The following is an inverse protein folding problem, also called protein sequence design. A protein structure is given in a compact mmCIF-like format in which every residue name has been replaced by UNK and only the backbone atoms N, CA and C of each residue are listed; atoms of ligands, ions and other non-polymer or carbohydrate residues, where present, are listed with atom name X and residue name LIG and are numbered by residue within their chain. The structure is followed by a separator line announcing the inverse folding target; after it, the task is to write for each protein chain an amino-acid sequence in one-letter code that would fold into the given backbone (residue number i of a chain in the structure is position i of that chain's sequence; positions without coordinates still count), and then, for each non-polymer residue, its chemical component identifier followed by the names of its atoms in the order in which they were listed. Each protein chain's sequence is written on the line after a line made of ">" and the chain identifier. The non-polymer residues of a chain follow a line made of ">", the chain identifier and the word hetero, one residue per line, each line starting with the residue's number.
data_IF_179321941857
#
_entry.id   IF_179321941857
#
_cell.length_a   1.000
_cell.length_b   1.000
_cell.length_c   1.000
_cell.angle_alpha   90.00
_cell.angle_beta   90.00
_cell.angle_gamma   90.00
#
_symmetry.space_group_name_H-M   'P 1'
#
loop_
_entity.id
_entity.type
_entity.pdbx_description
1 polymer ?
#
# COMPACT_ATOMS: atom_id res chain seq x y z
N UNK A 1 22.61 -21.15 70.93
CA UNK A 1 21.48 -22.55 70.06
C UNK A 1 20.63 -21.62 69.23
N UNK A 2 20.25 -20.53 68.32
CA UNK A 2 18.89 -20.36 67.57
C UNK A 2 19.32 -20.01 66.33
N UNK A 3 18.88 -20.99 65.77
CA UNK A 3 18.69 -20.86 63.85
C UNK A 3 17.88 -19.81 64.09
N UNK A 4 18.80 -19.20 62.96
CA UNK A 4 18.26 -17.95 61.82
C UNK A 4 16.79 -18.32 61.23
N UNK A 5 16.10 -17.72 61.04
CA UNK A 5 15.08 -17.95 60.08
C UNK A 5 15.06 -17.26 59.00
N UNK A 6 14.96 -17.56 57.12
CA UNK A 6 15.29 -17.45 56.51
C UNK A 6 13.71 -15.97 56.15
N UNK A 7 14.08 -15.06 55.76
CA UNK A 7 13.71 -14.27 55.17
C UNK A 7 12.62 -13.98 54.09
N UNK A 8 11.58 -13.73 53.97
CA UNK A 8 10.59 -13.89 53.19
C UNK A 8 10.98 -13.17 51.64
N UNK A 9 12.11 -13.12 51.04
CA UNK A 9 12.22 -12.46 49.85
C UNK A 9 12.32 -13.35 48.74
N UNK A 10 12.11 -14.63 48.45
CA UNK A 10 12.06 -15.60 47.68
C UNK A 10 11.69 -16.21 47.55
N UNK A 11 10.55 -15.71 47.61
CA UNK A 11 8.98 -16.37 47.47
C UNK A 11 8.00 -15.89 46.05
N UNK A 12 8.80 -14.82 45.18
CA UNK A 12 7.75 -14.39 44.05
C UNK A 12 8.40 -13.93 42.69
N UNK A 13 9.00 -15.37 42.54
CA UNK A 13 9.77 -15.35 41.30
C UNK A 13 9.39 -16.61 40.71
N UNK A 14 8.51 -17.10 40.72
CA UNK A 14 7.44 -18.23 40.04
C UNK A 14 6.14 -18.94 39.77
N UNK A 15 5.54 -17.87 38.92
CA UNK A 15 4.14 -17.97 38.71
C UNK A 15 3.89 -16.87 38.01
N UNK A 16 3.96 -16.67 36.53
CA UNK A 16 3.28 -17.84 35.88
C UNK A 16 3.55 -17.46 34.32
N UNK A 17 4.16 -18.18 33.38
CA UNK A 17 4.09 -18.44 31.56
C UNK A 17 2.70 -19.07 31.86
N UNK A 18 1.63 -18.32 31.26
CA UNK A 18 0.31 -18.78 30.86
C UNK A 18 0.30 -19.71 30.06
N UNK A 19 1.04 -20.39 29.83
CA UNK A 19 1.58 -21.77 28.09
C UNK A 19 -0.44 -21.51 28.40
N UNK A 20 -0.78 -21.07 26.80
CA UNK A 20 -1.82 -21.00 26.30
C UNK A 20 -1.91 -22.51 25.67
N UNK A 21 -2.43 -23.61 26.42
CA UNK A 21 -2.54 -24.82 25.72
C UNK A 21 -4.19 -24.63 25.32
N UNK A 22 -3.86 -24.93 23.52
CA UNK A 22 -4.81 -25.50 23.00
C UNK A 22 -5.71 -26.52 23.33
N UNK A 23 -6.89 -26.58 23.95
CA UNK A 23 -7.38 -28.14 23.73
C UNK A 23 -6.93 -29.24 22.76
N UNK A 24 -6.50 -29.02 22.23
CA UNK A 24 -6.60 -30.21 20.64
C UNK A 24 -5.29 -31.41 21.11
N UNK A 25 -4.20 -31.12 21.63
CA UNK A 25 -2.93 -31.77 22.51
C UNK A 25 -2.03 -32.32 20.86
N UNK A 26 -2.05 -30.63 19.91
CA UNK A 26 -1.30 -31.31 18.98
C UNK A 26 -0.20 -30.30 19.33
N UNK A 27 1.25 -30.42 19.22
CA UNK A 27 2.55 -30.09 19.40
C UNK A 27 2.20 -28.77 18.13
N UNK A 28 2.30 -27.53 18.71
CA UNK A 28 1.77 -26.12 17.90
C UNK A 28 3.64 -25.65 16.56
N UNK A 29 4.42 -26.94 15.85
CA UNK A 29 4.95 -26.56 14.54
C UNK A 29 4.12 -27.38 13.63
N UNK A 30 2.65 -26.64 13.72
CA UNK A 30 1.82 -27.25 12.44
C UNK A 30 2.82 -25.96 11.48
N UNK A 31 3.43 -26.68 10.86
CA UNK A 31 4.50 -25.92 9.44
C UNK A 31 3.29 -24.92 9.04
N UNK A 32 3.24 -23.64 9.48
CA UNK A 32 2.16 -23.19 8.53
C UNK A 32 2.92 -22.42 7.13
N UNK A 33 2.11 -23.52 6.26
CA UNK A 33 2.65 -22.65 4.87
C UNK A 33 3.09 -21.11 4.69
N UNK A 34 4.28 -21.09 4.36
CA UNK A 34 5.06 -19.53 4.21
C UNK A 34 4.09 -18.81 4.45
N UNK A 35 3.22 -18.91 3.15
CA UNK A 35 1.93 -17.88 2.83
C UNK A 35 0.84 -17.50 3.23
N UNK A 36 0.82 -18.61 4.42
CA UNK A 36 -0.53 -17.96 5.74
C UNK A 36 0.44 -17.23 7.17
N UNK A 37 1.45 -17.08 7.18
CA UNK A 37 2.27 -16.60 8.03
C UNK A 37 1.95 -14.76 7.33
N UNK A 38 2.12 -14.58 5.96
CA UNK A 38 1.64 -13.88 5.42
C UNK A 38 0.28 -13.03 5.52
N UNK A 39 -0.51 -14.26 5.71
CA UNK A 39 -1.77 -13.68 5.27
C UNK A 39 -2.64 -13.59 6.72
N UNK A 40 -1.95 -13.23 7.41
CA UNK A 40 -2.66 -13.01 9.36
C UNK A 40 -2.14 -11.69 9.19
N UNK A 41 -2.89 -10.44 10.00
CA UNK A 41 -2.51 -9.63 10.58
C UNK A 41 -2.87 -9.24 11.84
N UNK A 42 -2.02 -8.64 12.60
CA UNK A 42 -2.30 -8.46 13.91
C UNK A 42 -3.46 -7.30 13.86
N UNK A 43 -4.88 -7.56 14.76
CA UNK A 43 -5.78 -6.82 14.93
C UNK A 43 -5.19 -4.91 15.45
N UNK A 44 -5.38 -3.77 14.90
CA UNK A 44 -5.33 -2.92 15.74
C UNK A 44 -6.22 -2.47 16.68
N UNK A 45 -5.09 -2.03 17.79
CA UNK A 45 -6.06 -1.34 19.56
C UNK A 45 -7.37 -0.60 18.54
N UNK A 46 -8.09 -1.01 19.20
CA UNK A 46 -9.67 -0.17 18.98
C UNK A 46 -9.50 1.70 19.08
N UNK A 47 -8.31 1.63 20.01
CA UNK A 47 -8.13 3.48 20.38
C UNK A 47 -6.75 3.72 19.17
N UNK A 48 -6.33 3.13 18.22
CA UNK A 48 -5.79 3.65 17.42
C UNK A 48 -5.96 4.64 16.27
N UNK A 49 -5.59 5.75 16.51
CA UNK A 49 -5.56 6.85 16.11
C UNK A 49 -5.31 6.94 14.21
N UNK A 50 -5.85 8.22 13.79
CA UNK A 50 -5.83 7.96 12.53
C UNK A 50 -5.85 9.66 12.14
N UNK A 51 -4.44 8.67 11.14
CA UNK A 51 -4.05 10.00 10.06
C UNK A 51 -4.87 10.51 8.58
N UNK A 52 -5.99 12.01 8.69
CA UNK A 52 -6.48 11.26 7.52
C UNK A 52 -6.01 12.73 7.02
N UNK A 53 -5.64 12.06 5.55
CA UNK A 53 -5.35 13.02 4.21
C UNK A 53 -6.51 13.40 3.22
N UNK A 54 -7.16 14.80 3.17
CA UNK A 54 -8.10 14.61 2.41
C UNK A 54 -7.11 15.94 0.83
N UNK A 55 -7.26 14.75 0.23
CA UNK A 55 -6.96 15.62 -1.40
C UNK A 55 -8.17 16.02 -1.98
N UNK A 56 -7.87 17.53 -1.87
CA UNK A 56 -9.07 18.38 -2.61
C UNK A 56 -8.71 19.22 -3.95
N UNK A 57 -9.94 19.82 -4.53
CA UNK A 57 -9.54 21.22 -5.60
C UNK A 57 -10.72 22.33 -4.86
N UNK A 58 -11.48 21.82 -3.46
CA UNK A 58 -12.38 22.72 -3.33
C UNK A 58 -11.99 22.79 -1.50
N UNK A 59 -11.38 23.88 -1.05
CA UNK A 59 -10.50 23.75 0.26
C UNK A 59 -11.81 23.60 1.33
N UNK A 60 -13.16 24.67 1.24
CA UNK A 60 -14.55 24.44 1.71
C UNK A 60 -15.05 23.11 1.71
N UNK A 61 -15.45 22.54 1.20
CA UNK A 61 -15.77 21.18 0.78
C UNK A 61 -14.48 20.62 1.33
N UNK A 62 -13.38 20.72 1.30
CA UNK A 62 -12.58 19.68 2.11
C UNK A 62 -13.07 19.76 3.80
N UNK A 63 -12.80 21.16 4.24
CA UNK A 63 -13.37 21.77 5.75
C UNK A 63 -14.46 21.01 6.10
N UNK A 64 -15.26 20.74 5.12
CA UNK A 64 -16.64 20.04 5.73
C UNK A 64 -16.09 18.53 5.96
N UNK A 65 -15.56 17.82 4.98
CA UNK A 65 -15.03 16.69 5.36
C UNK A 65 -14.47 16.37 6.51
N UNK A 66 -13.42 17.09 6.74
CA UNK A 66 -12.43 17.21 7.77
C UNK A 66 -13.05 17.55 9.01
N UNK A 67 -13.98 17.89 9.07
CA UNK A 67 -15.06 18.26 10.31
C UNK A 67 -16.18 17.09 10.63
N UNK A 68 -17.15 16.46 9.39
CA UNK A 68 -17.24 15.37 9.22
C UNK A 68 -16.66 14.07 10.35
N UNK A 69 -15.22 14.23 9.84
CA UNK A 69 -14.30 13.12 10.22
C UNK A 69 -13.49 13.11 11.16
N UNK A 70 -13.86 14.28 11.95
CA UNK A 70 -13.17 15.03 13.08
C UNK A 70 -14.56 14.53 14.36
N UNK A 71 -16.01 14.95 13.66
CA UNK A 71 -17.12 14.59 14.34
C UNK A 71 -17.16 12.59 14.83
N UNK A 72 -17.01 11.84 13.60
CA UNK A 72 -16.87 10.93 13.75
C UNK A 72 -15.75 9.89 14.23
N UNK A 73 -15.14 10.18 14.38
CA UNK A 73 -13.45 9.39 15.01
C UNK A 73 -13.48 9.93 16.34
N UNK A 74 -13.55 11.53 16.76
CA UNK A 74 -13.57 11.84 17.94
C UNK A 74 -15.07 11.19 18.63
N UNK A 75 -16.36 11.08 18.24
CA UNK A 75 -17.10 9.81 19.24
C UNK A 75 -16.78 8.69 19.29
N UNK A 76 -15.80 8.11 18.46
CA UNK A 76 -15.36 6.87 18.90
C UNK A 76 -13.98 6.77 20.20
N UNK A 77 -13.73 8.20 20.41
CA UNK A 77 -12.26 8.30 21.34
C UNK A 77 -11.17 8.07 20.68
N UNK A 78 -10.94 8.03 19.40
CA UNK A 78 -9.62 7.97 18.38
C UNK A 78 -8.96 9.07 18.49
N UNK A 79 -7.72 9.18 18.51
CA UNK A 79 -7.02 10.54 18.15
C UNK A 79 -7.25 10.57 16.24
N UNK A 80 -7.58 11.72 16.06
CA UNK A 80 -7.29 12.16 14.84
C UNK A 80 -6.20 13.27 14.11
N UNK A 81 -5.35 13.10 13.44
CA UNK A 81 -4.98 14.42 12.70
C UNK A 81 -5.67 14.50 11.72
N UNK A 82 -6.02 15.85 11.05
CA UNK A 82 -6.13 16.01 9.35
C UNK A 82 -5.28 16.75 8.85
N UNK A 83 -4.88 16.39 7.79
CA UNK A 83 -4.16 17.01 6.79
C UNK A 83 -5.14 17.32 5.05
N UNK A 84 -5.51 18.84 4.99
CA UNK A 84 -6.28 18.85 3.66
C UNK A 84 -4.59 19.81 2.71
N UNK A 85 -4.80 18.85 1.96
CA UNK A 85 -3.99 19.28 0.53
C UNK A 85 -4.77 19.58 -0.79
N UNK A 86 -4.96 21.11 -0.85
CA UNK A 86 -5.51 21.69 -2.18
C UNK A 86 -4.58 21.20 -3.36
N UNK A 87 -5.41 21.22 -4.50
CA UNK A 87 -5.06 21.11 -5.79
C UNK A 87 -4.24 22.94 -6.52
N UNK A 88 -3.34 22.65 -6.20
CA UNK A 88 -2.12 23.92 -6.46
C UNK A 88 -1.54 23.88 -8.03
N UNK A 89 -1.90 22.87 -8.75
CA UNK A 89 -1.50 22.54 -10.04
C UNK A 89 0.23 21.09 -9.83
N UNK A 90 -0.05 21.07 -8.21
CA UNK A 90 0.99 20.10 -8.29
C UNK A 90 0.80 18.95 -8.78
N UNK A 91 1.53 17.66 -9.10
CA UNK A 91 1.71 16.44 -8.70
C UNK A 91 0.59 15.49 -7.32
N UNK A 92 -0.12 14.95 -7.83
CA UNK A 92 -0.91 14.21 -6.93
C UNK A 92 0.01 13.64 -5.80
N UNK A 93 1.11 12.59 -6.19
CA UNK A 93 2.30 12.25 -5.80
C UNK A 93 3.22 13.11 -4.63
N UNK A 94 3.36 14.02 -5.09
CA UNK A 94 4.13 15.20 -4.64
C UNK A 94 3.28 15.74 -3.04
N UNK A 95 1.85 16.19 -3.40
CA UNK A 95 0.66 16.58 -2.13
C UNK A 95 0.56 15.44 -1.22
N UNK A 96 0.48 13.98 -1.67
CA UNK A 96 0.40 12.86 -0.61
C UNK A 96 1.91 12.68 -0.11
N UNK A 97 2.58 12.74 -0.49
CA UNK A 97 4.32 12.93 0.21
C UNK A 97 4.16 13.85 1.01
N UNK A 98 3.90 15.02 0.64
CA UNK A 98 3.83 16.15 1.94
C UNK A 98 2.53 16.21 2.83
N UNK A 99 1.48 15.77 2.56
CA UNK A 99 0.43 14.91 3.64
C UNK A 99 0.93 13.95 4.62
N UNK A 100 1.92 13.24 4.31
CA UNK A 100 2.39 12.16 4.58
C UNK A 100 3.72 12.33 5.62
N UNK A 101 3.82 13.61 4.95
CA UNK A 101 5.35 13.84 6.25
C UNK A 101 5.09 13.80 7.28
N UNK A 102 5.43 13.24 8.18
CA UNK A 102 5.35 13.51 9.76
C UNK A 102 4.30 12.69 10.05
N UNK A 103 3.82 11.86 9.45
CA UNK A 103 2.50 11.04 9.92
C UNK A 103 3.33 10.23 10.55
N UNK A 104 2.14 10.30 12.22
CA UNK A 104 2.91 9.23 12.90
C UNK A 104 1.72 8.41 13.89
N UNK A 105 0.47 8.56 13.43
CA UNK A 105 -0.60 7.59 13.46
C UNK A 105 -0.67 6.24 12.53
N UNK A 106 -1.13 5.26 13.58
CA UNK A 106 -0.94 3.82 12.75
C UNK A 106 -1.89 3.51 11.84
N UNK A 107 -2.84 4.60 11.35
CA UNK A 107 -4.05 4.31 10.49
C UNK A 107 -3.68 5.57 9.73
N UNK A 108 -3.61 5.41 7.55
CA UNK A 108 -4.12 5.99 7.33
C UNK A 108 -5.26 6.37 6.36
N UNK A 109 -6.43 7.71 6.52
CA UNK A 109 -7.25 7.80 5.94
C UNK A 109 -7.01 8.46 4.80
N UNK A 110 -6.58 7.90 3.22
CA UNK A 110 -6.72 8.98 2.32
C UNK A 110 -8.11 8.72 1.86
N UNK A 111 -8.56 10.32 1.42
CA UNK A 111 -9.76 10.68 0.85
C UNK A 111 -9.84 11.86 0.07
N UNK A 112 -10.97 11.52 -1.57
CA UNK A 112 -10.77 12.49 -2.09
C UNK A 112 -12.19 13.46 -2.44
N UNK A 113 -12.90 12.70 -1.26
CA UNK A 113 -14.15 12.98 -1.31
C UNK A 113 -14.94 14.62 -1.23
N UNK A 114 -15.54 14.63 -1.93
CA UNK A 114 -16.20 15.91 -1.60
C UNK A 114 -17.75 16.59 -1.13
N UNK A 115 -18.05 15.37 -0.27
CA UNK A 115 -18.99 15.17 0.82
C UNK A 115 -18.76 14.78 1.99
N UNK A 116 -19.38 15.14 3.07
CA UNK A 116 -19.00 14.54 4.74
C UNK A 116 -19.52 12.98 4.50
N UNK A 117 -18.46 12.52 5.21
CA UNK A 117 -18.04 10.95 5.03
C UNK A 117 -19.49 10.78 6.58
N UNK A 118 -19.69 9.62 6.53
CA UNK A 118 -20.83 9.51 7.35
C UNK A 118 -20.53 7.82 7.96
N UNK A 119 -21.26 7.62 9.08
CA UNK A 119 -20.81 6.20 10.05
C UNK A 119 -20.88 5.16 9.25
N UNK A 120 -21.74 5.21 8.35
CA UNK A 120 -21.88 3.60 7.43
C UNK A 120 -20.90 3.84 5.84
N UNK A 121 -20.15 5.14 6.10
CA UNK A 121 -18.80 4.92 5.08
C UNK A 121 -17.46 4.35 6.06
N UNK A 122 -17.57 4.80 7.40
CA UNK A 122 -15.90 4.59 7.75
C UNK A 122 -16.14 3.19 9.01
N UNK A 123 -17.14 2.59 8.99
CA UNK A 123 -17.27 1.64 9.98
C UNK A 123 -16.86 0.37 9.73
N UNK A 124 -17.46 -0.30 8.26
CA UNK A 124 -17.00 -1.14 7.91
C UNK A 124 -15.29 -1.18 7.25
N UNK A 125 -15.01 -0.40 7.14
CA UNK A 125 -13.41 0.06 6.64
C UNK A 125 -12.70 -0.19 8.02
N UNK A 126 -13.13 0.07 8.82
CA UNK A 126 -12.62 0.26 10.43
C UNK A 126 -12.59 -1.22 10.84
N UNK A 127 -13.64 -2.19 10.69
CA UNK A 127 -13.72 -3.78 11.05
C UNK A 127 -12.78 -4.39 10.04
N UNK A 128 -13.14 -4.05 8.49
CA UNK A 128 -11.85 -4.15 7.56
C UNK A 128 -10.28 -4.19 7.88
N UNK A 129 -9.76 -3.15 8.18
CA UNK A 129 -8.50 -2.74 7.70
C UNK A 129 -7.69 -4.06 9.22
N UNK A 130 -8.68 -4.41 10.19
CA UNK A 130 -8.08 -5.34 11.49
C UNK A 130 -7.28 -6.58 10.25
N UNK A 131 -8.12 -7.21 9.76
CA UNK A 131 -7.41 -8.35 8.75
C UNK A 131 -6.82 -7.76 7.41
N UNK A 132 -6.32 -6.06 6.79
CA UNK A 132 -5.71 -6.10 6.27
C UNK A 132 -4.90 -4.93 5.96
N UNK A 133 -4.08 -5.00 4.92
CA UNK A 133 -3.21 -3.89 5.22
C UNK A 133 -3.95 -2.26 4.17
N UNK A 134 -5.05 -2.66 3.33
CA UNK A 134 -5.35 -1.60 2.81
C UNK A 134 -6.86 -2.01 2.64
N UNK A 135 -7.64 -1.08 2.61
CA UNK A 135 -9.64 -1.37 2.52
C UNK A 135 -9.67 0.19 1.71
N UNK A 136 -10.73 -0.62 0.43
CA UNK A 136 -11.37 0.48 -0.50
C UNK A 136 -12.75 0.48 0.34
N UNK A 137 -13.39 1.88 -0.15
CA UNK A 137 -14.70 1.33 0.01
C UNK A 137 -15.27 1.59 -0.85
N UNK A 138 -16.23 0.14 -1.45
CA UNK A 138 -16.99 0.28 -2.79
C UNK A 138 -18.23 1.00 -2.87
N UNK A 139 -18.56 2.05 -3.73
CA UNK A 139 -19.88 2.56 -3.49
C UNK A 139 -20.92 2.10 -4.23
N UNK A 140 -21.81 2.36 -3.61
CA UNK A 140 -23.30 1.12 -4.02
C UNK A 140 -23.34 1.54 -5.62
N UNK A 141 -23.86 1.48 -6.27
CA UNK A 141 -24.50 1.70 -7.63
C UNK A 141 -25.66 1.25 -8.27
N UNK A 142 -26.18 1.56 -9.36
CA UNK A 142 -27.60 0.60 -9.85
C UNK A 142 -26.78 -0.81 -10.58
N UNK A 143 -27.56 -1.09 -11.13
CA UNK A 143 -27.58 -2.49 -12.18
C UNK A 143 -26.63 -2.10 -12.63
N UNK A 144 -26.89 -1.40 -14.05
CA UNK A 144 -26.14 -0.98 -15.12
C UNK A 144 -24.60 -0.39 -14.76
N UNK A 145 -24.62 0.38 -13.68
CA UNK A 145 -23.63 0.86 -13.16
C UNK A 145 -22.45 -0.06 -12.26
N UNK A 146 -23.02 -1.02 -12.11
CA UNK A 146 -22.32 -2.15 -11.53
C UNK A 146 -21.52 -2.98 -12.39
N UNK A 147 -22.07 -3.51 -13.68
CA UNK A 147 -21.38 -3.86 -15.04
C UNK A 147 -20.99 -2.85 -15.38
N UNK A 148 -21.10 -1.71 -15.80
CA UNK A 148 -19.95 -0.90 -16.26
C UNK A 148 -18.73 -0.67 -15.43
N UNK A 149 -18.83 -0.51 -14.66
CA UNK A 149 -17.96 -0.68 -13.35
C UNK A 149 -16.75 -1.93 -13.03
N UNK A 150 -17.48 -2.98 -13.32
CA UNK A 150 -16.93 -4.10 -13.56
C UNK A 150 -15.95 -4.74 -14.99
N UNK A 151 -16.48 -3.84 -15.93
CA UNK A 151 -15.90 -4.46 -17.31
C UNK A 151 -14.80 -2.72 -17.09
N UNK A 152 -14.79 -1.88 -16.69
CA UNK A 152 -13.83 -0.74 -16.59
C UNK A 152 -12.45 -1.36 -15.48
N UNK A 153 -12.88 -2.70 -14.62
CA UNK A 153 -12.13 -3.12 -13.41
C UNK A 153 -11.16 -3.96 -14.09
N UNK A 154 -11.42 -4.45 -15.71
CA UNK A 154 -10.99 -6.09 -16.35
C UNK A 154 -9.70 -5.74 -16.75
N UNK A 155 -9.31 -4.12 -17.08
CA UNK A 155 -7.41 -4.01 -17.26
C UNK A 155 -6.54 -3.83 -16.53
N UNK A 156 -7.05 -3.27 -14.94
CA UNK A 156 -6.39 -3.55 -14.00
C UNK A 156 -6.35 -4.68 -13.16
N UNK A 157 -7.58 -5.73 -13.43
CA UNK A 157 -7.62 -6.85 -12.80
C UNK A 157 -6.21 -8.35 -13.69
N UNK A 158 -6.36 -8.00 -14.90
CA UNK A 158 -5.27 -8.45 -15.95
C UNK A 158 -4.50 -7.61 -15.77
N UNK A 159 -3.75 -6.75 -15.57
CA UNK A 159 -2.31 -6.30 -15.83
C UNK A 159 -1.61 -6.18 -14.59
N UNK A 160 -2.37 -5.47 -13.37
CA UNK A 160 -1.63 -5.66 -11.91
C UNK A 160 -2.43 -6.45 -11.03
N UNK A 161 -2.80 -7.71 -11.10
CA UNK A 161 -3.73 -8.98 -10.38
C UNK A 161 -4.79 -7.63 -9.41
N UNK A 162 -5.20 -6.69 -10.22
CA UNK A 162 -5.65 -6.21 -9.05
C UNK A 162 -7.37 -6.50 -8.76
N UNK A 163 -8.09 -7.58 -7.67
CA UNK A 163 -9.77 -8.23 -7.70
C UNK A 163 -10.70 -6.97 -7.63
N UNK A 164 -10.39 -5.54 -7.26
CA UNK A 164 -11.11 -4.72 -6.85
C UNK A 164 -11.87 -4.31 -8.14
N UNK A 165 -13.37 -3.50 -7.48
CA UNK A 165 -13.93 -2.80 -8.46
C UNK A 165 -13.91 -1.25 -8.37
N UNK A 166 -13.64 -0.68 -7.40
CA UNK A 166 -14.12 0.33 -7.34
C UNK A 166 -13.09 0.77 -6.98
N UNK A 167 -11.58 0.67 -7.85
CA UNK A 167 -10.07 1.41 -7.91
C UNK A 167 -10.13 2.66 -7.30
N UNK A 168 -10.96 3.74 -7.88
CA UNK A 168 -11.39 5.33 -7.83
C UNK A 168 -11.80 5.44 -6.62
N UNK A 169 -12.01 4.44 -5.44
CA UNK A 169 -12.49 4.94 -4.61
C UNK A 169 -12.32 6.26 -3.59
N UNK A 170 -13.25 7.12 -3.52
CA UNK A 170 -12.50 7.88 -2.17
C UNK A 170 -12.82 7.85 -1.03
N UNK A 171 -12.75 6.49 -0.84
CA UNK A 171 -12.74 6.34 0.51
C UNK A 171 -11.99 5.22 0.93
N UNK A 172 -10.82 4.98 1.32
CA UNK A 172 -9.33 4.27 1.66
C UNK A 172 -9.01 4.48 3.34
N UNK A 173 -8.51 3.19 3.40
CA UNK A 173 -7.90 3.48 5.20
C UNK A 173 -6.60 2.68 4.41
N UNK A 174 -5.65 2.59 4.93
CA UNK A 174 -4.48 1.55 5.08
C UNK A 174 -3.92 1.52 6.68
N UNK A 175 -2.79 0.87 6.58
CA UNK A 175 -2.00 0.47 7.53
C UNK A 175 -0.85 1.94 7.39
N UNK A 176 -0.25 2.36 8.04
CA UNK A 176 1.06 3.49 8.03
C UNK A 176 2.39 2.76 6.97
N UNK A 177 2.51 1.96 7.80
CA UNK A 177 3.50 1.26 7.30
C UNK A 177 3.88 0.48 6.18
N UNK A 178 2.43 -0.28 5.57
CA UNK A 178 2.17 -0.50 4.48
C UNK A 178 2.10 0.35 3.63
N UNK A 179 1.70 1.70 3.48
CA UNK A 179 1.55 2.81 2.60
C UNK A 179 2.76 3.69 2.39
N UNK A 180 3.63 3.47 3.62
CA UNK A 180 5.28 4.11 2.72
C UNK A 180 5.98 3.57 2.56
N UNK A 181 5.59 1.73 2.16
CA UNK A 181 6.75 0.76 1.24
C UNK A 181 5.75 1.16 -0.03
N UNK A 182 4.78 1.53 -0.56
CA UNK A 182 4.27 2.48 -1.95
C UNK A 182 4.62 3.81 -1.83
N UNK A 183 6.08 4.13 -2.32
CA UNK A 183 6.65 5.65 -2.84
C UNK A 183 5.76 6.00 -3.85
N UNK A 184 4.67 6.93 -3.54
CA UNK A 184 3.60 7.30 -4.76
C UNK A 184 5.19 8.24 -6.12
N UNK A 185 4.64 7.95 -6.96
CA UNK A 185 4.95 8.75 -8.26
C UNK A 185 4.10 9.58 -9.56
N UNK A 186 2.82 8.87 -9.88
CA UNK A 186 2.38 9.16 -10.54
C UNK A 186 1.41 10.65 -10.32
N UNK A 187 1.69 11.53 -11.23
CA UNK A 187 0.60 13.29 -11.10
C UNK A 187 -0.69 13.12 -11.07
N UNK A 188 -1.35 12.23 -11.99
CA UNK A 188 -2.89 12.32 -12.10
C UNK A 188 -3.52 11.52 -11.07
N UNK A 189 -4.52 10.86 -11.26
CA UNK A 189 -5.62 9.84 -10.78
C UNK A 189 -5.09 8.44 -10.94
N UNK A 190 -4.20 8.27 -11.68
CA UNK A 190 -3.80 7.18 -12.18
C UNK A 190 -2.50 6.75 -10.74
N UNK A 191 -2.49 7.44 -9.65
CA UNK A 191 -2.03 7.12 -8.45
C UNK A 191 -2.72 6.68 -7.73
N UNK A 192 -4.08 6.05 -7.58
CA UNK A 192 -5.28 5.55 -7.08
C UNK A 192 -5.29 3.85 -7.97
N UNK A 193 -4.26 3.82 -8.83
CA UNK A 193 -4.58 2.28 -9.55
C UNK A 193 -2.75 2.01 -9.17
N UNK A 194 -2.20 3.12 -9.61
CA UNK A 194 -0.39 2.74 -8.68
C UNK A 194 -0.11 2.04 -7.83
N UNK A 195 -0.95 2.76 -6.53
CA UNK A 195 -1.33 2.42 -5.12
C UNK A 195 -1.29 1.13 -4.97
N UNK A 196 -2.59 0.68 -5.84
CA UNK A 196 -3.04 -0.38 -5.75
C UNK A 196 -2.04 -1.77 -6.68
N UNK A 197 -1.64 -1.53 -7.78
CA UNK A 197 -0.43 -2.17 -8.76
C UNK A 197 0.58 -2.64 -7.59
N UNK A 198 1.11 -1.94 -6.47
CA UNK A 198 2.23 -2.28 -5.73
C UNK A 198 1.84 -2.41 -4.58
N UNK A 199 0.58 -2.08 -3.74
CA UNK A 199 0.28 -3.16 -2.97
C UNK A 199 -0.11 -4.66 -2.97
N UNK A 200 -0.44 -4.96 -4.73
CA UNK A 200 -0.36 -6.53 -4.94
C UNK A 200 1.25 -6.81 -5.50
N UNK A 201 1.91 -5.94 -5.78
CA UNK A 201 3.59 -6.44 -6.09
C UNK A 201 4.03 -6.68 -4.70
N UNK A 202 3.50 -6.10 -3.49
CA UNK A 202 4.24 -6.54 -2.40
C UNK A 202 3.73 -7.16 -1.20
N UNK A 203 2.79 -8.08 -1.95
CA UNK A 203 1.69 -9.12 -1.49
C UNK A 203 1.09 -8.52 -0.38
N UNK A 204 0.57 -6.99 -0.07
CA UNK A 204 -0.13 -6.57 0.98
C UNK A 204 -1.81 -7.01 0.39
N UNK A 205 -2.56 -7.06 2.07
CA UNK A 205 -3.88 -7.68 1.83
C UNK A 205 -4.41 -6.46 1.80
N UNK A 206 -5.26 -6.48 0.70
CA UNK A 206 -6.16 -5.52 0.10
C UNK A 206 -7.55 -5.93 0.28
N UNK A 207 -8.29 -5.20 0.86
CA UNK A 207 -9.82 -5.38 1.16
C UNK A 207 -10.80 -4.76 0.45
N UNK A 208 -12.22 -4.69 -0.05
CA UNK A 208 -13.03 -3.87 -0.74
C UNK A 208 -14.58 -4.15 0.08
N UNK A 209 -14.68 -3.08 0.75
CA UNK A 209 -16.17 -3.19 1.41
C UNK A 209 -17.56 -2.11 0.97
N UNK A 210 -18.48 -2.74 0.79
CA UNK A 210 -19.63 -2.22 0.45
C UNK A 210 -20.10 -0.75 1.13
N UNK A 211 -20.06 0.09 0.91
CA UNK A 211 -20.23 1.42 1.11
C UNK A 211 -21.63 2.46 0.12
N UNK A 212 -22.17 3.48 1.14
CA UNK A 212 -22.99 4.38 0.18
C UNK A 212 -22.12 5.30 -0.80
N UNK A 213 -22.90 5.44 -1.84
CA UNK A 213 -22.37 6.48 -2.81
C UNK A 213 -21.90 7.84 -2.06
N UNK A 214 -20.71 8.09 -2.18
CA UNK A 214 -20.22 9.32 -1.88
C UNK A 214 -18.95 10.03 -3.00
N UNK A 215 -19.96 11.68 -2.99
CA UNK A 215 -18.88 11.99 -4.15
C UNK A 215 -17.29 12.59 -3.99
N UNK A 216 -16.80 12.76 -5.28
CA UNK A 216 -15.16 12.60 -5.20
C UNK A 216 -15.08 13.72 -6.55
N UNK A 217 -13.65 14.54 -5.97
CA UNK A 217 -13.41 15.17 -7.10
C UNK A 217 -12.73 14.36 -8.20
N UNK A 218 -12.74 14.99 -9.10
CA UNK A 218 -12.28 14.34 -10.30
C UNK A 218 -10.91 14.54 -10.83
N UNK A 219 -9.86 15.01 -9.96
CA UNK A 219 -8.56 15.22 -9.71
C UNK A 219 -8.15 15.67 -11.54
N UNK A 220 -6.61 16.05 -11.25
CA UNK A 220 -6.44 16.60 -12.49
C UNK A 220 -6.02 15.21 -13.60
N UNK A 221 -6.40 15.77 -14.76
CA UNK A 221 -6.37 15.25 -16.08
C UNK A 221 -5.49 14.29 -16.60
N UNK A 222 -4.64 13.49 -17.07
CA UNK A 222 -3.63 13.07 -17.57
C UNK A 222 -3.09 11.26 -17.50
N UNK A 223 -4.12 10.40 -17.45
CA UNK A 223 -3.92 9.18 -16.99
C UNK A 223 -2.78 8.33 -17.88
N UNK A 224 -2.45 8.68 -19.28
CA UNK A 224 -1.65 8.03 -20.10
C UNK A 224 -0.29 7.86 -19.61
N UNK A 225 0.05 8.79 -19.78
CA UNK A 225 1.73 9.74 -19.25
C UNK A 225 2.24 8.93 -18.36
N UNK A 226 1.10 8.92 -16.97
CA UNK A 226 1.86 8.55 -15.83
C UNK A 226 2.30 6.57 -15.57
N UNK A 227 1.09 5.97 -16.97
CA UNK A 227 0.66 4.85 -16.56
C UNK A 227 2.15 4.35 -17.17
N UNK A 228 2.55 4.79 -18.26
CA UNK A 228 3.37 4.63 -19.18
C UNK A 228 5.00 4.95 -17.94
N UNK A 229 5.00 5.99 -17.50
CA UNK A 229 5.91 6.22 -16.56
C UNK A 229 6.40 4.88 -15.87
N UNK A 230 5.19 4.68 -14.73
CA UNK A 230 5.25 3.93 -13.66
C UNK A 230 5.40 2.75 -14.08
N UNK A 231 4.94 1.78 -15.35
CA UNK A 231 5.10 0.78 -16.16
C UNK A 231 6.53 0.56 -16.39
N UNK A 232 7.47 1.68 -17.04
CA UNK A 232 8.42 1.26 -17.71
C UNK A 232 9.68 2.12 -16.07
N UNK A 233 9.55 2.51 -15.49
CA UNK A 233 10.59 2.73 -14.06
C UNK A 233 9.85 2.72 -12.99
N UNK A 234 9.64 1.51 -12.40
CA UNK A 234 8.61 1.53 -11.07
C UNK A 234 9.65 1.50 -9.81
N UNK A 235 9.85 2.81 -9.65
CA UNK A 235 10.03 3.19 -8.00
C UNK A 235 9.72 2.49 -6.83
N UNK A 236 10.05 1.75 -6.72
CA UNK A 236 9.88 0.49 -5.68
C UNK A 236 10.69 0.77 -4.62
N UNK A 237 10.23 0.85 -3.10
CA UNK A 237 11.18 0.76 -2.03
C UNK A 237 10.85 -0.29 -1.12
N UNK A 238 12.24 -1.14 -0.98
CA UNK A 238 12.88 -2.15 -0.36
C UNK A 238 13.02 -1.92 0.98
N UNK A 239 12.63 -2.08 2.41
CA UNK A 239 13.14 -2.10 3.39
C UNK A 239 14.28 -2.78 3.32
N UNK A 240 15.60 -2.65 3.64
CA UNK A 240 16.68 -3.79 3.57
C UNK A 240 16.40 -4.74 4.61
N UNK A 241 16.94 -5.97 4.02
CA UNK A 241 16.81 -6.85 4.96
C UNK A 241 17.38 -6.54 6.47
N UNK A 242 16.85 -7.04 7.38
CA UNK A 242 16.92 -7.00 8.92
C UNK A 242 18.62 -7.65 9.23
N UNK A 243 20.03 -6.63 9.51
CA UNK A 243 20.95 -6.71 9.49
C UNK A 243 21.34 -7.76 10.45
N UNK A 244 21.10 -9.46 9.59
CA UNK A 244 21.45 -10.88 10.31
C UNK A 244 20.89 -11.78 9.80
N UNK A 245 20.21 -11.90 8.80
CA UNK A 245 19.51 -12.66 8.41
C UNK A 245 19.79 -13.53 7.03
N UNK A 246 20.81 -13.16 6.08
CA UNK A 246 21.53 -13.81 6.00
C UNK A 246 23.01 -14.73 6.33
N UNK A 247 22.85 -15.65 6.36
CA UNK A 247 24.22 -16.59 6.41
C UNK A 247 24.71 -16.48 5.36
N UNK A 248 26.39 -16.00 5.21
CA UNK A 248 27.19 -15.73 4.09
C UNK A 248 26.83 -17.19 3.39
N UNK A 249 26.24 -16.81 1.95
CA UNK A 249 26.68 -18.06 1.27
C UNK A 249 28.30 -17.71 0.65
N UNK A 250 29.05 -18.19 1.53
CA UNK A 250 30.79 -17.94 1.13
C UNK A 250 30.53 -18.90 -0.71
N UNK A 251 30.70 -17.52 -1.45
CA UNK A 251 31.21 -18.11 -2.48
C UNK A 251 32.14 -19.18 -2.51
N UNK A 252 31.82 -20.54 -2.72
CA UNK A 252 32.37 -21.59 -3.36
C UNK A 252 32.82 -21.66 -4.31
N UNK A 253 33.36 -20.30 -4.80
CA UNK A 253 33.93 -20.45 -6.41
C UNK A 253 34.59 -21.66 -6.01
N UNK A 254 34.55 -22.86 -6.85
CA UNK A 254 35.59 -24.02 -7.46
C UNK A 254 36.27 -22.51 -8.33
N UNK A 255 37.57 -22.86 -8.01
CA UNK A 255 38.46 -22.23 -9.68
C UNK A 255 38.14 -22.94 -10.16
N UNK A 256 36.98 -22.04 -11.29
CA UNK A 256 37.04 -23.05 -13.08
C UNK A 256 38.92 -22.34 -13.40
N UNK A 257 39.59 -23.40 -13.58
CA UNK A 257 40.97 -23.44 -14.34
C UNK A 257 40.87 -22.30 -15.52
N UNK A 258 41.90 -21.97 -15.40
CA UNK A 258 42.33 -20.94 -17.12
C UNK A 258 42.08 -22.32 -17.85
N UNK A 259 41.18 -21.66 -18.61
CA UNK A 259 41.38 -22.32 -20.29
C UNK A 259 41.55 -21.06 -21.26
N UNK A 260 42.60 -20.36 -21.32
CA UNK A 260 42.62 -19.63 -22.52
C UNK A 260 42.94 -20.54 -24.31
N UNK A 261 42.32 -20.72 -25.10
CA UNK A 261 42.47 -20.64 -26.16
C UNK A 261 42.50 -19.01 -26.85
N UNK A 262 43.57 -18.16 -27.41
CA UNK A 262 43.61 -17.50 -28.37
C UNK A 262 42.60 -17.58 -29.49
N UNK A 263 41.55 -16.83 -29.70
CA UNK A 263 40.60 -17.05 -30.70
C UNK A 263 40.56 -15.59 -31.75
N UNK A 264 41.63 -14.80 -32.45
CA UNK A 264 41.41 -13.92 -33.01
C UNK A 264 39.84 -13.86 -34.03
N UNK A 265 39.26 -13.20 -34.13
CA UNK A 265 38.28 -12.89 -35.63
C UNK A 265 38.26 -11.34 -35.44
N UNK A 266 38.88 -10.58 -35.78
CA UNK A 266 38.26 -9.67 -36.80
C UNK A 266 36.97 -9.77 -37.92
N UNK A 267 36.19 -9.46 -37.11
CA UNK A 267 34.85 -8.86 -37.59
C UNK A 267 35.12 -7.26 -38.14
N UNK A 268 35.37 -7.35 -38.76
CA UNK A 268 35.06 -5.97 -40.39
C UNK A 268 34.04 -5.89 -39.89
N UNK A 269 33.30 -4.30 -39.62
CA UNK A 269 31.75 -4.16 -39.78
C UNK A 269 32.13 -3.16 -41.27
N UNK A 270 31.28 -3.95 -41.76
CA UNK A 270 30.54 -2.90 -43.16
C UNK A 270 29.84 -1.74 -42.74
N UNK A 271 30.53 -0.61 -43.66
CA UNK A 271 29.85 0.89 -43.29
C UNK A 271 28.82 0.52 -43.72
N UNK A 272 27.84 1.39 -43.46
CA UNK A 272 25.74 1.52 -43.56
C UNK A 272 26.25 2.43 -45.12
N UNK A 273 26.27 2.23 -46.12
CA UNK A 273 26.05 2.78 -47.38
C UNK A 273 25.15 4.39 -46.39
N UNK A 274 25.60 5.76 -47.21
CA UNK A 274 24.82 6.59 -47.61
C UNK A 274 23.28 6.96 -48.62
N UNK A 275 22.26 7.10 -47.53
CA UNK A 275 21.23 6.80 -48.37
C UNK A 275 21.95 8.54 -49.28
N UNK A 276 21.60 7.97 -50.96
CA UNK A 276 21.49 8.90 -52.15
C UNK A 276 20.26 9.61 -51.96
N UNK A 277 20.41 10.98 -52.30
CA UNK A 277 19.64 12.08 -52.62
C UNK A 277 18.29 11.48 -53.02
N UNK A 278 16.94 12.06 -52.99
CA UNK A 278 15.58 12.10 -53.58
C UNK A 278 15.75 12.60 -54.63
N UNK A 279 15.78 12.58 -55.48
CA UNK A 279 15.04 13.07 -56.55
C UNK A 279 13.40 13.51 -57.22
N UNK A 280 13.40 14.41 -56.70
CA UNK A 280 11.55 15.34 -57.01
C UNK A 280 11.38 15.22 -58.45
N UNK A 281 10.52 14.27 -58.67
CA UNK A 281 9.47 14.57 -59.63
C UNK A 281 8.37 15.81 -59.40
N UNK A 282 8.16 16.51 -60.47
CA UNK A 282 7.30 17.33 -60.32
C UNK A 282 6.41 17.13 -61.49
N UNK A 283 4.81 16.98 -61.19
CA UNK A 283 3.32 17.03 -61.63
C UNK A 283 3.29 15.64 -62.35
#
# INVERSE_FOLDING_TARGET
>A
MSQPQPTTSEAIAEASEAEVVSPAGTPAEELLHPLDAHAIRAPLPKTAGIWAVVLTEDEAKAEAVAESLRRLIGGRGRPLKVVIEPDKFESRADRLARAMAGADLPIVLLTTATEPWTEAHLKPLLEAIDRCDLVLGRRRRSLPGRVLRWLAARPWALLFAIPLRDVHSPCRLSRREALEQLPPQSASRFLDVELLAKSSFFAQLVDEEDVPPLAASAGPPGFWGDFVDVFRRPVLRREPPPAGSAPAEDPQGDEEGGDRPDGEDDQVRPDPQEPGPLEDHPA
#
